data_IF_669120629509
#
_entry.id   IF_669120629509
#
_cell.length_a   1.000
_cell.length_b   1.000
_cell.length_c   1.000
_cell.angle_alpha   90.00
_cell.angle_beta   90.00
_cell.angle_gamma   90.00
#
_symmetry.space_group_name_H-M   'P 1'
#
loop_
_entity.id
_entity.type
_entity.pdbx_description
1 polymer ?
#
# COMPACT_ATOMS: atom_id res chain seq x y z
N UNK A 1 -25.77 -8.76 -3.39
CA UNK A 1 -25.23 -9.55 -2.58
C UNK A 1 -23.48 -8.95 -3.10
N UNK A 2 -22.97 -7.24 -2.22
CA UNK A 2 -22.31 -6.64 -2.28
C UNK A 2 -21.30 -6.58 -0.70
N UNK A 3 -21.07 -7.25 0.39
CA UNK A 3 -20.90 -6.68 1.42
C UNK A 3 -20.09 -7.30 2.17
N UNK A 4 -19.28 -8.51 1.64
CA UNK A 4 -18.42 -9.22 2.60
C UNK A 4 -17.28 -9.35 2.27
N UNK A 5 -16.83 -8.83 0.63
CA UNK A 5 -15.22 -8.74 0.08
C UNK A 5 -14.98 -6.86 0.30
N UNK A 6 -15.66 -6.50 0.63
CA UNK A 6 -15.52 -5.16 0.95
C UNK A 6 -14.75 -4.99 2.36
N UNK A 7 -15.31 -6.00 3.09
CA UNK A 7 -14.94 -5.72 4.53
C UNK A 7 -13.38 -6.38 4.51
N UNK A 8 -12.61 -7.36 3.82
CA UNK A 8 -11.97 -7.92 3.98
C UNK A 8 -10.71 -6.84 3.51
N UNK A 9 -10.65 -6.23 2.38
CA UNK A 9 -9.34 -5.00 1.86
C UNK A 9 -9.34 -4.14 3.16
N UNK A 10 -10.23 -4.15 3.63
CA UNK A 10 -10.13 -2.71 4.90
C UNK A 10 -9.75 -3.33 6.17
N UNK A 11 -9.77 -4.74 6.28
CA UNK A 11 -9.59 -5.48 7.07
C UNK A 11 -8.07 -5.43 7.26
N UNK A 12 -7.47 -5.67 6.25
CA UNK A 12 -5.97 -5.71 5.47
C UNK A 12 -5.44 -4.27 5.86
N UNK A 13 -6.29 -3.14 5.21
CA UNK A 13 -4.97 -1.91 5.15
C UNK A 13 -5.29 -1.27 6.91
N UNK A 14 -6.17 -2.11 7.11
CA UNK A 14 -6.45 -1.38 8.92
C UNK A 14 -5.57 -1.97 9.69
N UNK A 15 -5.15 -3.18 9.25
CA UNK A 15 -3.75 -3.66 9.93
C UNK A 15 -2.57 -2.93 9.99
N UNK A 16 -2.79 -2.23 8.55
CA UNK A 16 -0.97 -1.85 8.60
C UNK A 16 -0.86 -0.07 8.79
N UNK A 17 -2.19 0.12 9.43
CA UNK A 17 -2.38 1.74 9.85
C UNK A 17 -2.81 1.95 11.31
N UNK A 18 -3.45 0.79 11.98
CA UNK A 18 -3.64 1.07 13.33
C UNK A 18 -3.70 -0.20 14.19
N UNK A 19 -2.58 -0.31 15.03
CA UNK A 19 -2.79 -0.92 16.33
C UNK A 19 -1.83 -0.34 17.81
N UNK A 20 -1.84 1.05 17.91
CA UNK A 20 -1.36 0.89 18.99
C UNK A 20 -2.68 1.18 20.15
N UNK A 21 -2.82 0.00 21.03
CA UNK A 21 -3.47 -0.11 21.88
C UNK A 21 -4.55 -0.77 22.13
N UNK A 22 -4.53 -1.84 22.95
CA UNK A 22 -5.49 -2.72 23.65
C UNK A 22 -7.02 -3.55 23.05
N UNK A 23 -6.30 -4.56 23.54
CA UNK A 23 -7.82 -5.32 23.14
C UNK A 23 -8.87 -5.08 23.96
N UNK A 24 -9.83 -6.08 23.62
CA UNK A 24 -10.51 -7.61 24.06
C UNK A 24 -11.16 -8.18 22.98
N UNK A 25 -11.33 -9.75 22.97
CA UNK A 25 -12.10 -11.12 22.42
C UNK A 25 -13.22 -10.75 22.04
N UNK A 26 -13.91 -10.95 20.59
CA UNK A 26 -14.98 -12.08 20.64
C UNK A 26 -14.86 -13.49 19.98
N UNK A 27 -15.59 -14.43 20.53
CA UNK A 27 -15.90 -15.55 20.72
C UNK A 27 -16.77 -15.88 19.40
N UNK A 28 -16.33 -17.08 18.83
CA UNK A 28 -17.82 -18.43 17.88
C UNK A 28 -17.67 -18.42 16.71
N UNK A 29 -17.75 -19.68 16.44
CA UNK A 29 -18.75 -20.05 15.40
C UNK A 29 -18.16 -20.50 13.82
N UNK A 30 -17.75 -21.46 13.81
CA UNK A 30 -17.49 -22.60 12.76
C UNK A 30 -18.71 -23.19 11.47
N UNK A 31 -18.67 -23.97 10.75
CA UNK A 31 -18.45 -23.84 9.09
C UNK A 31 -19.21 -23.90 8.21
N UNK A 32 -19.36 -23.65 7.18
CA UNK A 32 -19.97 -23.60 5.95
C UNK A 32 -19.30 -23.63 4.63
N UNK A 33 -18.62 -24.40 4.03
CA UNK A 33 -17.83 -24.45 2.77
C UNK A 33 -19.28 -24.23 1.50
N UNK A 34 -18.88 -23.76 0.36
CA UNK A 34 -19.59 -23.97 -1.29
C UNK A 34 -18.72 -23.31 -2.26
N UNK A 35 -18.10 -23.91 -3.10
CA UNK A 35 -17.23 -23.67 -4.42
C UNK A 35 -17.50 -22.78 -4.84
N UNK A 36 -16.94 -21.80 -5.69
CA UNK A 36 -17.42 -20.39 -6.90
C UNK A 36 -16.77 -21.31 -7.42
N UNK A 37 -17.40 -21.62 -8.75
CA UNK A 37 -16.63 -21.70 -10.30
C UNK A 37 -15.94 -20.15 -10.88
N UNK A 38 -14.96 -20.88 -11.19
CA UNK A 38 -13.85 -19.79 -12.03
C UNK A 38 -14.39 -19.50 -13.30
N UNK A 39 -14.59 -17.87 -13.69
CA UNK A 39 -14.42 -17.91 -14.93
C UNK A 39 -13.31 -16.61 -15.26
N UNK A 40 -12.17 -17.65 -14.98
CA UNK A 40 -10.98 -16.81 -15.55
C UNK A 40 -11.27 -16.13 -17.07
N UNK A 41 -10.67 -14.83 -17.02
CA UNK A 41 -10.26 -13.98 -18.03
C UNK A 41 -9.14 -13.50 -17.74
N UNK A 42 -8.02 -13.95 -18.52
CA UNK A 42 -6.30 -13.54 -17.81
C UNK A 42 -6.76 -12.29 -18.52
N UNK A 43 -6.67 -11.38 -17.05
CA UNK A 43 -6.26 -9.93 -17.77
C UNK A 43 -4.39 -10.06 -18.02
N UNK A 44 -4.37 -9.23 -18.88
CA UNK A 44 -2.89 -9.04 -19.72
C UNK A 44 -3.12 -7.28 -19.09
N UNK A 45 -1.54 -6.91 -19.29
CA UNK A 45 -1.18 -5.66 -18.81
C UNK A 45 -2.30 -4.27 -19.64
N UNK A 46 -2.54 -4.68 -21.03
CA UNK A 46 -3.39 -3.94 -21.45
C UNK A 46 -4.91 -3.59 -21.01
N UNK A 47 -5.11 -4.16 -20.10
CA UNK A 47 -6.23 -3.27 -19.31
C UNK A 47 -6.34 -2.45 -18.61
N UNK A 48 -4.51 -2.19 -17.74
CA UNK A 48 -5.27 -1.30 -16.59
C UNK A 48 -5.14 0.24 -17.12
N UNK A 49 -5.24 1.49 -16.33
CA UNK A 49 -6.39 2.25 -16.85
C UNK A 49 -4.82 3.21 -15.59
N UNK A 50 -4.57 4.27 -16.30
CA UNK A 50 -4.16 5.77 -15.72
C UNK A 50 -5.22 6.47 -14.66
N UNK A 51 -4.93 6.27 -13.29
CA UNK A 51 -5.27 7.58 -12.40
C UNK A 51 -4.61 8.40 -11.74
N UNK A 52 -5.34 9.72 -11.33
CA UNK A 52 -4.52 10.84 -11.05
C UNK A 52 -5.09 10.75 -9.48
N UNK A 53 -4.52 11.18 -8.87
CA UNK A 53 -4.98 11.82 -6.85
C UNK A 53 -5.32 12.58 -7.12
N UNK A 54 -6.56 12.70 -6.27
CA UNK A 54 -7.82 13.45 -6.02
C UNK A 54 -6.72 15.16 -5.98
N UNK A 55 -5.81 15.16 -5.04
CA UNK A 55 -5.36 16.53 -5.10
C UNK A 55 -4.22 16.86 -6.71
N UNK A 56 -4.04 15.78 -7.76
CA UNK A 56 -3.18 15.97 -8.89
C UNK A 56 -1.90 15.52 -8.83
N UNK A 57 -1.48 15.78 -7.74
CA UNK A 57 0.15 15.60 -7.18
C UNK A 57 1.05 14.19 -8.17
N UNK A 58 0.11 13.50 -8.31
CA UNK A 58 0.77 12.19 -8.78
C UNK A 58 -0.19 11.39 -9.88
N UNK A 59 -0.04 9.97 -10.55
CA UNK A 59 -0.30 9.54 -11.14
C UNK A 59 0.06 8.01 -11.40
N UNK A 60 -0.65 7.05 -11.68
CA UNK A 60 -0.61 5.97 -11.12
C UNK A 60 -1.10 5.00 -12.36
N UNK A 61 -1.11 3.56 -13.06
CA UNK A 61 -1.28 2.81 -13.84
C UNK A 61 -1.93 1.61 -12.18
N UNK A 62 -3.34 1.55 -12.38
CA UNK A 62 -3.95 0.67 -11.67
C UNK A 62 -5.00 -0.17 -12.66
N UNK A 63 -4.94 -1.66 -11.93
CA UNK A 63 -6.15 -3.15 -12.86
C UNK A 63 -7.72 -2.55 -12.87
N UNK A 64 -7.58 -1.62 -12.15
CA UNK A 64 -9.44 -1.54 -11.85
C UNK A 64 -9.26 0.06 -11.27
N UNK A 65 -10.59 0.69 -11.47
CA UNK A 65 -10.53 2.08 -10.64
C UNK A 65 -10.61 1.43 -9.44
N UNK A 66 -9.49 2.68 -8.24
CA UNK A 66 -9.88 2.56 -6.93
C UNK A 66 -10.65 3.04 -6.21
N UNK A 67 -10.81 2.26 -4.91
CA UNK A 67 -11.13 2.60 -3.83
C UNK A 67 -10.62 3.92 -2.94
N UNK A 68 -10.80 4.77 -2.82
CA UNK A 68 -9.98 5.73 -1.91
C UNK A 68 -11.06 6.28 -0.88
N UNK A 69 -9.91 6.27 0.00
CA UNK A 69 -10.08 6.40 1.16
C UNK A 69 -9.27 7.41 1.53
N UNK A 70 -9.89 8.30 2.35
CA UNK A 70 -9.07 9.86 3.45
C UNK A 70 -8.79 9.56 5.13
N UNK A 71 -8.10 9.73 5.17
CA UNK A 71 -7.84 10.01 7.04
C UNK A 71 -7.37 10.65 7.32
N UNK A 72 -7.12 11.52 8.59
CA UNK A 72 -6.39 12.31 9.50
C UNK A 72 -5.94 11.90 10.74
N UNK A 73 -5.07 11.77 11.24
CA UNK A 73 -4.22 11.57 12.34
C UNK A 73 -3.85 12.43 13.14
N UNK A 74 -3.52 12.42 14.90
CA UNK A 74 -2.96 13.39 14.99
C UNK A 74 -1.63 13.23 15.04
N UNK A 75 -0.32 14.09 15.04
CA UNK A 75 0.85 13.94 15.37
C UNK A 75 1.49 14.15 16.37
N UNK A 76 2.29 13.63 17.07
CA UNK A 76 2.72 13.57 18.66
C UNK A 76 3.12 15.18 18.64
N UNK A 77 3.78 16.01 17.60
CA UNK A 77 3.85 16.98 17.76
C UNK A 77 2.35 17.62 17.98
N UNK A 78 2.01 18.43 19.10
CA UNK A 78 1.20 19.51 19.42
C UNK A 78 0.80 20.44 17.85
N UNK A 79 -0.89 20.50 17.48
CA UNK A 79 -0.66 21.21 16.31
C UNK A 79 -0.77 20.89 15.17
N UNK A 80 -0.24 19.43 15.09
CA UNK A 80 -0.23 18.85 13.71
C UNK A 80 -0.65 17.74 13.81
N UNK A 81 -1.07 17.21 12.07
CA UNK A 81 -1.80 16.43 11.52
C UNK A 81 -1.43 15.65 10.85
N UNK A 82 -1.30 14.02 10.54
CA UNK A 82 -1.10 13.44 9.23
C UNK A 82 -2.00 13.75 8.28
N UNK A 83 -1.88 13.52 7.14
CA UNK A 83 -2.81 13.21 6.69
C UNK A 83 -3.17 12.16 5.42
N UNK A 84 -3.51 11.09 4.79
CA UNK A 84 -3.68 10.12 4.33
C UNK A 84 -4.96 10.10 3.02
N UNK A 85 -4.15 10.11 2.25
CA UNK A 85 -5.32 9.79 0.85
C UNK A 85 -4.50 8.49 0.36
N UNK A 86 -5.66 7.38 0.33
CA UNK A 86 -4.99 5.71 0.26
C UNK A 86 -6.05 5.30 -1.20
N UNK A 87 -5.60 4.79 -1.94
CA UNK A 87 -6.20 4.58 -3.19
C UNK A 87 -5.86 2.86 -3.27
N UNK A 88 -6.81 2.09 -3.36
CA UNK A 88 -6.57 0.61 -3.60
C UNK A 88 -7.51 0.04 -4.65
N UNK A 89 -6.41 -1.17 -5.25
CA UNK A 89 -7.29 -1.78 -6.25
C UNK A 89 -6.90 -3.04 -6.40
N UNK A 90 -8.35 -3.69 -6.59
CA UNK A 90 -7.96 -5.36 -6.73
C UNK A 90 -7.69 -5.59 -7.61
N UNK A 91 -7.13 -7.43 -8.27
CA UNK A 91 -6.87 -7.49 -8.99
C UNK A 91 -7.31 -8.99 -9.02
N UNK A 92 -7.84 -9.46 -10.13
CA UNK A 92 -8.85 -10.72 -10.74
C UNK A 92 -7.67 -12.02 -9.90
N UNK A 93 -6.38 -12.04 -9.46
CA UNK A 93 -5.64 -13.29 -8.80
C UNK A 93 -5.28 -12.66 -7.24
N UNK A 94 -6.46 -11.93 -7.53
CA UNK A 94 -5.84 -11.76 -5.22
C UNK A 94 -5.06 -11.00 -4.94
N UNK A 95 -4.16 -9.93 -6.27
CA UNK A 95 -3.43 -9.23 -5.62
C UNK A 95 -4.16 -7.92 -5.23
N UNK A 96 -3.84 -7.23 -4.45
CA UNK A 96 -3.53 -6.15 -4.12
C UNK A 96 -2.86 -4.97 -4.48
N UNK A 97 -3.17 -3.43 -5.56
CA UNK A 97 -2.27 -2.62 -5.32
C UNK A 97 -2.79 -1.28 -4.66
N UNK A 98 -1.56 -0.84 -4.33
CA UNK A 98 -2.29 0.29 -2.99
C UNK A 98 -1.00 1.82 -3.60
N UNK A 99 -1.74 2.85 -3.73
CA UNK A 99 -0.91 4.42 -3.39
C UNK A 99 -1.44 4.51 -2.82
N UNK A 100 -0.63 4.88 -1.39
CA UNK A 100 -0.62 5.92 -0.41
C UNK A 100 -0.17 7.18 -0.38
N UNK A 101 -0.84 8.27 -0.20
CA UNK A 101 0.27 9.63 0.16
C UNK A 101 0.04 10.06 1.26
N UNK A 102 0.71 10.22 1.89
CA UNK A 102 1.13 10.72 3.63
C UNK A 102 1.45 11.93 3.12
N UNK A 103 0.79 13.07 3.91
CA UNK A 103 1.34 14.41 3.66
C UNK A 103 1.95 14.73 5.39
N UNK A 104 2.99 14.88 5.65
CA UNK A 104 4.03 15.20 6.97
C UNK A 104 3.90 16.37 7.13
N UNK A 105 3.86 17.33 8.69
CA UNK A 105 4.08 18.69 9.25
C UNK A 105 5.15 19.36 8.22
N UNK A 106 5.57 20.59 7.73
CA UNK A 106 6.28 20.84 6.78
C UNK A 106 7.80 20.87 7.67
N UNK A 107 7.81 20.39 8.70
CA UNK A 107 9.46 20.60 8.96
C UNK A 107 9.80 19.09 8.67
N UNK A 108 9.22 18.10 8.27
CA UNK A 108 9.63 16.68 7.92
C UNK A 108 9.18 16.98 6.42
N UNK A 109 10.60 17.12 5.36
CA UNK A 109 10.81 17.43 4.01
C UNK A 109 12.50 16.60 3.59
N UNK A 110 12.52 16.43 2.42
CA UNK A 110 13.42 16.16 1.59
C UNK A 110 15.19 16.12 2.40
N UNK A 111 15.53 17.00 2.73
CA UNK A 111 16.37 17.17 3.75
C UNK A 111 17.04 16.02 5.21
N UNK A 112 15.43 15.40 5.20
CA UNK A 112 15.36 14.19 6.05
C UNK A 112 15.42 12.74 5.35
N UNK A 113 14.68 12.67 3.97
CA UNK A 113 14.56 12.02 3.43
C UNK A 113 15.19 10.36 3.90
N UNK A 114 16.17 10.30 3.58
CA UNK A 114 16.69 8.64 4.41
C UNK A 114 16.26 8.13 4.91
N UNK A 115 16.47 8.95 6.12
CA UNK A 115 16.01 9.07 7.42
C UNK A 115 14.47 8.32 7.95
N UNK A 116 13.56 9.12 7.15
CA UNK A 116 12.29 9.32 6.96
C UNK A 116 11.94 7.77 6.41
N UNK A 117 12.49 7.20 5.43
CA UNK A 117 12.41 6.37 4.44
C UNK A 117 13.01 5.03 5.52
N UNK A 118 13.89 5.13 6.06
CA UNK A 118 14.41 4.05 7.26
C UNK A 118 13.36 3.43 8.38
N UNK A 119 13.09 5.02 8.86
CA UNK A 119 11.95 4.66 9.62
C UNK A 119 10.55 4.18 9.29
N UNK A 120 10.03 4.65 8.15
CA UNK A 120 9.30 3.94 7.47
C UNK A 120 9.31 2.34 7.56
N UNK A 121 10.19 2.17 6.60
CA UNK A 121 10.51 0.92 6.54
C UNK A 121 10.68 -0.11 7.85
N UNK A 122 10.93 0.27 9.07
CA UNK A 122 11.46 -0.04 10.15
C UNK A 122 10.20 -0.03 11.05
N UNK A 123 9.60 0.86 11.33
CA UNK A 123 7.96 0.93 10.92
C UNK A 123 7.05 -0.56 10.41
N UNK A 124 7.21 -0.29 9.23
CA UNK A 124 6.38 -1.45 8.32
C UNK A 124 7.14 -3.33 9.01
N UNK A 125 8.20 -3.64 9.36
CA UNK A 125 8.96 -4.65 9.19
C UNK A 125 8.95 -5.32 10.86
N UNK A 126 8.96 -4.01 11.83
CA UNK A 126 8.45 -4.09 13.04
C UNK A 126 6.83 -4.03 13.68
N UNK A 127 5.92 -4.19 12.98
CA UNK A 127 4.47 -3.90 12.91
C UNK A 127 4.24 -5.66 13.12
N UNK A 128 4.63 -6.69 12.60
CA UNK A 128 4.48 -7.65 12.77
C UNK A 128 5.72 -8.58 12.76
N UNK A 129 5.68 -9.67 14.07
CA UNK A 129 6.84 -10.28 14.04
C UNK A 129 7.03 -11.48 13.20
N UNK A 130 5.95 -11.68 12.40
CA UNK A 130 6.19 -12.87 11.21
C UNK A 130 6.77 -11.91 9.76
N UNK A 131 6.62 -10.37 9.84
CA UNK A 131 7.56 -9.92 8.58
C UNK A 131 8.85 -10.11 8.35
N UNK A 132 9.19 -11.07 7.49
CA UNK A 132 10.73 -11.11 7.08
C UNK A 132 11.20 -10.18 5.95
N UNK A 133 11.85 -9.44 6.22
CA UNK A 133 12.39 -8.18 4.87
C UNK A 133 13.55 -9.17 4.39
N UNK A 134 12.83 -9.26 3.01
CA UNK A 134 13.71 -9.78 1.89
C UNK A 134 14.48 -8.86 1.28
N UNK A 135 14.87 -7.74 0.82
CA UNK A 135 15.56 -6.81 0.85
C UNK A 135 14.93 -5.44 0.37
N UNK A 136 16.13 -4.95 1.09
CA UNK A 136 15.45 -2.83 0.97
C UNK A 136 16.80 -2.47 -0.09
N UNK A 137 16.33 -1.39 -0.97
CA UNK A 137 17.28 -0.85 -1.56
C UNK A 137 16.98 0.83 -1.61
N UNK A 138 18.09 1.78 -1.04
CA UNK A 138 17.87 3.02 -1.80
C UNK A 138 17.88 3.35 -2.63
N UNK A 139 16.53 3.88 -3.56
CA UNK A 139 16.99 4.58 -5.06
C UNK A 139 16.45 5.53 -5.46
N UNK A 140 16.50 6.43 -6.50
CA UNK A 140 16.04 7.62 -6.59
C UNK A 140 15.23 7.20 -8.14
N UNK A 141 13.59 8.42 -7.73
CA UNK A 141 12.37 8.13 -8.84
C UNK A 141 12.53 10.06 -9.13
N UNK A 142 12.59 10.10 -10.31
CA UNK A 142 12.07 11.45 -10.71
C UNK A 142 12.99 12.52 -9.92
N UNK A 143 13.94 12.53 -9.52
CA UNK A 143 14.99 13.32 -8.64
C UNK A 143 14.76 13.48 -7.15
N UNK A 144 13.68 12.43 -6.72
CA UNK A 144 13.58 12.15 -5.22
C UNK A 144 14.31 11.05 -4.54
N UNK A 145 14.26 11.18 -3.53
CA UNK A 145 14.92 9.90 -3.10
C UNK A 145 13.67 8.83 -2.71
N UNK A 146 13.95 7.75 -2.41
CA UNK A 146 12.98 6.34 -2.46
C UNK A 146 13.90 5.14 -2.13
N UNK A 147 12.80 4.19 -1.03
CA UNK A 147 12.84 3.05 -0.79
C UNK A 147 11.91 2.12 -1.94
N UNK A 148 13.03 1.36 -2.41
CA UNK A 148 12.40 -0.06 -2.89
C UNK A 148 12.54 -1.15 -1.21
N UNK A 149 11.30 -2.15 -1.23
CA UNK A 149 11.39 -3.11 -0.48
C UNK A 149 10.74 -4.41 -0.91
N UNK A 150 10.81 -5.19 -0.17
CA UNK A 150 10.01 -6.45 -0.06
C UNK A 150 10.17 -7.40 1.03
N UNK A 151 8.73 -7.44 1.84
CA UNK A 151 9.20 -8.36 2.70
C UNK A 151 7.79 -9.13 2.49
N UNK A 152 7.99 -10.68 3.21
CA UNK A 152 7.01 -11.56 3.48
C UNK A 152 6.65 -11.71 4.57
N UNK A 153 5.47 -12.46 4.64
CA UNK A 153 4.76 -12.50 5.73
C UNK A 153 3.92 -13.79 5.64
N UNK A 154 3.87 -14.79 6.64
CA UNK A 154 2.95 -15.92 6.64
C UNK A 154 2.26 -16.51 5.18
N UNK A 155 3.20 -16.47 3.86
CA UNK A 155 2.74 -16.78 2.98
C UNK A 155 2.61 -15.95 1.88
N UNK A 156 2.12 -14.66 2.24
CA UNK A 156 1.77 -13.44 1.59
C UNK A 156 3.26 -12.81 1.33
N UNK A 157 3.24 -11.93 0.31
CA UNK A 157 4.02 -10.63 -0.68
C UNK A 157 3.76 -9.52 -0.24
N UNK A 158 4.36 -8.61 0.54
CA UNK A 158 4.63 -7.24 0.20
C UNK A 158 5.61 -6.54 -0.17
N UNK A 159 5.30 -5.96 -1.16
CA UNK A 159 6.57 -5.62 -2.43
C UNK A 159 6.37 -4.10 -2.83
N UNK A 160 6.94 -2.93 -2.68
CA UNK A 160 6.73 -1.97 -2.97
C UNK A 160 7.91 -0.83 -2.95
N UNK A 161 7.54 0.52 -3.25
CA UNK A 161 8.77 1.20 -3.30
C UNK A 161 8.02 2.35 -2.47
N UNK A 162 8.54 3.46 -1.67
CA UNK A 162 8.26 4.47 -0.87
C UNK A 162 9.52 6.23 -1.40
N UNK A 163 8.52 6.79 -1.68
CA UNK A 163 9.48 7.93 -2.00
C UNK A 163 9.12 9.68 -1.56
N UNK A 164 9.76 10.02 -1.38
CA UNK A 164 9.73 11.66 -0.23
C UNK A 164 10.00 12.24 -1.61
N UNK A 165 8.81 12.85 -1.64
CA UNK A 165 8.77 14.37 -2.61
C UNK A 165 8.42 15.73 -1.37
N UNK A 166 9.02 16.63 -1.46
CA UNK A 166 8.76 17.44 -0.40
C UNK A 166 8.48 16.98 1.08
N UNK A 167 7.40 17.26 1.46
CA UNK A 167 6.64 16.92 2.56
C UNK A 167 5.33 15.82 2.80
N UNK A 168 5.86 14.88 1.26
CA UNK A 168 4.78 14.05 1.10
C UNK A 168 5.77 12.57 1.10
N UNK A 169 5.37 11.20 1.61
CA UNK A 169 5.57 10.14 1.54
C UNK A 169 4.50 9.61 0.46
N UNK A 170 5.05 9.04 -0.77
CA UNK A 170 4.40 8.25 -1.90
C UNK A 170 4.38 6.42 -1.59
N UNK A 171 3.84 6.02 -1.06
CA UNK A 171 3.81 4.76 -0.88
C UNK A 171 3.38 4.05 -1.82
N UNK A 172 3.72 3.13 -2.93
CA UNK A 172 3.31 2.32 -4.27
C UNK A 172 3.85 0.68 -3.91
N UNK A 173 2.60 -0.39 -3.49
CA UNK A 173 2.41 -1.15 -2.75
C UNK A 173 1.64 -2.31 -3.50
N UNK A 174 2.48 -3.67 -3.43
CA UNK A 174 1.10 -4.49 -3.94
C UNK A 174 1.83 -6.03 -2.74
N UNK A 175 0.47 -5.95 -2.47
CA UNK A 175 0.01 -7.32 -1.38
C UNK A 175 -0.41 -8.69 -2.22
N UNK A 176 0.01 -9.77 -2.34
CA UNK A 176 -0.83 -10.85 -2.59
C UNK A 176 -0.15 -12.09 -1.94
N UNK A 177 -0.84 -13.36 -2.09
CA UNK A 177 -0.30 -14.68 -1.82
C UNK A 177 0.75 -15.01 -2.62
N UNK A 178 1.47 -15.79 -2.45
CA UNK A 178 3.02 -16.07 -3.04
C UNK A 178 2.50 -16.56 -4.14
N UNK A 179 1.79 -17.16 -4.45
CA UNK A 179 0.82 -18.29 -5.48
C UNK A 179 0.46 -17.33 -6.60
N UNK A 180 0.17 -15.94 -6.54
CA UNK A 180 -0.38 -15.28 -7.38
C UNK A 180 0.30 -13.88 -7.89
N UNK A 181 1.54 -14.31 -7.19
CA UNK A 181 2.91 -13.13 -7.24
C UNK A 181 2.92 -13.17 -8.70
N UNK A 182 3.12 -11.82 -9.63
CA UNK A 182 3.28 -11.41 -11.11
C UNK A 182 4.20 -10.33 -11.02
N UNK A 183 5.36 -10.83 -11.53
CA UNK A 183 6.77 -9.80 -11.52
C UNK A 183 6.35 -8.76 -12.70
N UNK A 184 6.06 -9.28 -13.71
CA UNK A 184 5.30 -8.51 -15.15
C UNK A 184 4.22 -7.17 -14.42
N UNK A 185 3.41 -7.66 -13.38
CA UNK A 185 2.16 -6.45 -13.41
C UNK A 185 2.65 -5.83 -12.45
N UNK A 186 3.71 -6.21 -11.25
CA UNK A 186 4.19 -5.46 -10.78
C UNK A 186 4.93 -4.28 -11.07
N UNK A 187 6.36 -4.80 -11.97
CA UNK A 187 6.61 -3.82 -13.19
C UNK A 187 6.19 -3.07 -13.37
N UNK A 188 5.11 -3.70 -14.40
CA UNK A 188 4.45 -2.31 -14.73
C UNK A 188 3.51 -1.69 -14.14
N UNK A 189 3.13 -1.67 -12.97
CA UNK A 189 2.35 -1.22 -11.52
C UNK A 189 3.68 0.39 -10.82
N UNK A 190 4.31 -0.48 -10.38
CA UNK A 190 5.73 0.23 -10.09
C UNK A 190 6.30 1.70 -10.64
N UNK A 191 5.93 1.30 -12.07
CA UNK A 191 7.36 2.40 -13.34
C UNK A 191 6.25 2.88 -13.84
N UNK A 192 4.83 3.05 -13.24
CA UNK A 192 3.40 3.79 -14.26
C UNK A 192 3.53 5.13 -13.54
N UNK A 193 3.87 4.98 -11.86
CA UNK A 193 4.23 6.22 -11.33
C UNK A 193 4.94 7.12 -11.96
N UNK A 194 4.31 8.54 -11.97
CA UNK A 194 4.82 9.83 -12.12
C UNK A 194 4.34 10.83 -11.55
N UNK A 195 5.29 11.67 -10.75
CA UNK A 195 4.87 12.78 -10.18
C UNK A 195 4.23 14.14 -11.26
N UNK A 196 3.48 14.80 -10.90
CA UNK A 196 2.68 16.37 -11.78
C UNK A 196 3.12 17.14 -11.07
N UNK A 197 4.08 17.76 -12.01
CA UNK A 197 4.20 19.47 -11.71
C UNK A 197 3.59 20.37 -11.56
#
# INVERSE_FOLDING_TARGET
MLNVFKKKAFAALGAVLLTAGGAPAFVGGAPIQKAVQAKGNVQTVESWKRFHSVHGKCMVSLPESPEHVKQIMPFPEEGYNLRYDVYVSAHEKKAIYMMLIAQYPPFINESHAEMSLESFLNGLVTQNHDNELIFADLTNVQGHKALDFFIQAKGTYFKGRAIMAENHLYLLAMECEVSNYMETNFNHFINSFELVK
#
